data_IF_871002072263
#
_entry.id   IF_871002072263
#
_cell.length_a   1.000
_cell.length_b   1.000
_cell.length_c   1.000
_cell.angle_alpha   90.00
_cell.angle_beta   90.00
_cell.angle_gamma   90.00
#
_symmetry.space_group_name_H-M   'P 1'
#
loop_
_entity.id
_entity.type
_entity.pdbx_description
1 polymer ?
#
# COMPACT_ATOMS: atom_id res chain seq x y z
N UNK A 1 -17.10 25.70 4.87
CA UNK A 1 -15.33 25.98 4.41
C UNK A 1 -14.94 24.49 4.64
N UNK A 2 -14.37 24.16 4.11
CA UNK A 2 -13.97 22.65 4.24
C UNK A 2 -12.15 22.49 4.21
N UNK A 3 -11.67 21.91 5.07
CA UNK A 3 -10.14 21.92 4.63
C UNK A 3 -9.48 20.98 4.58
N UNK A 4 -8.68 20.73 3.53
CA UNK A 4 -8.34 19.83 2.12
C UNK A 4 -6.53 19.98 2.69
N UNK A 5 -6.09 18.61 2.53
CA UNK A 5 -4.59 18.31 1.98
C UNK A 5 -3.95 17.33 1.04
N UNK A 6 -3.02 17.50 0.31
CA UNK A 6 -2.49 17.03 -0.57
C UNK A 6 -2.30 15.51 -0.38
N UNK A 7 -2.04 14.46 -1.13
CA UNK A 7 -1.71 13.07 -0.47
C UNK A 7 -1.39 12.94 -1.79
N UNK A 8 0.12 12.99 -2.09
CA UNK A 8 1.46 12.50 -3.44
C UNK A 8 1.35 11.69 -3.68
N UNK A 9 1.28 10.54 -4.55
CA UNK A 9 2.38 9.71 -5.05
C UNK A 9 2.89 9.98 -5.83
N UNK A 10 4.65 10.21 -5.73
CA UNK A 10 5.98 10.34 -6.51
C UNK A 10 5.98 8.84 -7.86
N UNK A 11 5.39 9.67 -9.06
CA UNK A 11 5.58 8.12 -9.72
C UNK A 11 6.76 7.80 -10.51
N UNK A 12 7.35 8.63 -10.71
CA UNK A 12 8.52 8.89 -11.47
C UNK A 12 9.78 9.61 -10.85
N UNK A 13 11.07 9.41 -11.29
CA UNK A 13 12.17 9.92 -10.80
C UNK A 13 12.25 11.59 -10.68
N UNK A 14 12.25 12.16 -11.18
CA UNK A 14 11.44 13.73 -11.37
C UNK A 14 10.67 14.09 -9.97
N UNK A 15 9.47 13.17 -10.17
CA UNK A 15 8.23 13.74 -8.63
C UNK A 15 9.29 13.29 -7.14
N UNK A 16 10.51 12.62 -7.53
CA UNK A 16 11.13 12.25 -5.79
C UNK A 16 12.44 13.66 -5.72
N UNK A 17 12.30 14.25 -7.27
CA UNK A 17 13.73 15.46 -6.85
C UNK A 17 12.64 16.70 -6.85
N UNK A 18 11.21 16.57 -6.71
CA UNK A 18 10.51 17.84 -6.77
C UNK A 18 9.90 17.33 -4.64
N UNK A 19 10.14 16.36 -4.02
CA UNK A 19 9.81 16.28 -3.01
C UNK A 19 10.27 17.68 -1.77
N UNK A 20 11.66 17.90 -1.46
CA UNK A 20 11.53 19.61 -0.73
C UNK A 20 10.69 20.39 -1.22
N UNK A 21 10.74 20.85 -2.54
CA UNK A 21 10.17 21.96 -3.03
C UNK A 21 8.56 21.67 -3.07
N UNK A 22 7.68 20.35 -2.64
CA UNK A 22 6.14 20.18 -2.64
C UNK A 22 6.33 20.27 -1.02
N UNK A 23 7.15 20.19 -0.21
CA UNK A 23 7.02 20.19 1.24
C UNK A 23 7.09 22.13 1.51
N UNK A 24 8.15 22.29 1.04
CA UNK A 24 8.97 23.53 1.46
C UNK A 24 7.67 24.92 0.95
N UNK A 25 7.17 24.57 -0.27
CA UNK A 25 6.43 25.76 -0.91
C UNK A 25 4.91 25.45 -0.91
N UNK A 26 4.55 24.34 -0.73
CA UNK A 26 3.20 24.10 -0.97
C UNK A 26 2.63 23.21 0.44
N UNK A 27 3.19 23.06 1.46
CA UNK A 27 2.91 22.28 2.42
C UNK A 27 2.85 20.80 2.43
N UNK A 28 2.69 20.50 1.49
CA UNK A 28 2.64 19.22 1.15
C UNK A 28 3.38 18.14 2.43
N UNK A 29 2.36 17.62 3.21
CA UNK A 29 3.15 16.67 4.44
C UNK A 29 3.05 15.03 4.08
N UNK A 30 2.11 14.71 3.01
CA UNK A 30 1.87 13.09 3.47
C UNK A 30 2.09 12.74 1.71
N UNK A 31 2.57 11.52 1.59
CA UNK A 31 3.06 10.91 0.54
C UNK A 31 2.59 9.28 0.06
N UNK A 32 2.15 9.17 -0.79
CA UNK A 32 1.94 7.61 -0.93
C UNK A 32 2.83 6.81 -2.09
N UNK A 33 2.74 5.72 -1.04
CA UNK A 33 3.37 4.37 -2.67
C UNK A 33 2.32 3.54 -2.60
N UNK A 34 2.38 3.20 -3.56
CA UNK A 34 1.29 1.76 -4.83
C UNK A 34 2.33 0.76 -4.87
N UNK A 35 2.87 0.07 -4.25
CA UNK A 35 3.77 -1.30 -4.09
C UNK A 35 3.23 -2.24 -5.53
N UNK A 36 1.89 -2.18 -6.08
CA UNK A 36 1.08 -2.91 -7.12
C UNK A 36 1.42 -2.50 -8.39
N UNK A 37 1.89 -1.04 -8.75
CA UNK A 37 2.05 -0.31 -9.45
C UNK A 37 4.03 -0.28 -9.86
N UNK A 38 3.67 -2.16 -10.52
CA UNK A 38 5.31 -2.32 -10.86
C UNK A 38 5.09 -2.42 -12.16
N UNK A 39 6.44 -2.74 -13.07
CA UNK A 39 6.35 -2.42 -14.34
C UNK A 39 5.48 -4.29 -14.92
N UNK A 40 5.11 -4.70 -13.98
CA UNK A 40 4.19 -5.71 -14.72
C UNK A 40 2.47 -5.29 -15.85
N UNK A 41 1.92 -3.97 -15.40
CA UNK A 41 0.92 -3.47 -15.83
C UNK A 41 -0.41 -4.17 -14.92
N UNK A 42 -0.09 -3.58 -13.78
CA UNK A 42 -1.41 -4.86 -13.03
C UNK A 42 -3.16 -4.18 -13.37
N UNK A 43 -3.03 -3.25 -13.82
CA UNK A 43 -4.49 -2.53 -13.67
C UNK A 43 -5.35 -3.05 -15.23
N UNK A 44 -5.49 -4.42 -14.97
CA UNK A 44 -6.42 -5.22 -16.67
C UNK A 44 -6.39 -4.58 -17.78
N UNK A 45 -6.93 -4.39 -18.74
CA UNK A 45 -6.45 -4.38 -20.31
C UNK A 45 -7.30 -2.81 -20.22
N UNK A 46 -6.55 -2.12 -19.50
CA UNK A 46 -6.74 -0.28 -20.15
C UNK A 46 -5.51 0.22 -20.29
N UNK A 47 -5.10 0.33 -21.99
CA UNK A 47 -4.03 0.94 -22.15
C UNK A 47 -3.74 2.11 -21.94
N UNK A 48 -4.89 2.96 -21.42
CA UNK A 48 -4.57 4.23 -20.55
C UNK A 48 -3.91 4.12 -19.56
N UNK A 49 -3.22 2.83 -18.50
CA UNK A 49 -2.68 2.72 -17.55
C UNK A 49 -1.19 2.29 -17.49
N UNK A 50 -0.52 2.20 -18.85
CA UNK A 50 0.37 2.57 -19.09
C UNK A 50 1.18 3.83 -18.87
N UNK A 51 0.08 4.46 -19.55
CA UNK A 51 0.55 5.94 -19.66
C UNK A 51 0.25 6.90 -18.23
N UNK A 52 -0.38 5.70 -17.15
CA UNK A 52 -0.70 6.67 -15.70
C UNK A 52 0.69 6.93 -15.22
N UNK A 53 1.31 5.41 -15.29
CA UNK A 53 2.45 4.99 -14.50
C UNK A 53 3.95 5.90 -15.09
N UNK A 54 3.85 6.37 -16.40
CA UNK A 54 5.06 7.49 -16.78
C UNK A 54 6.38 7.40 -16.39
N UNK A 55 6.52 5.89 -16.15
CA UNK A 55 8.19 5.35 -15.96
C UNK A 55 8.76 4.97 -17.25
N UNK A 56 9.67 5.72 -17.57
CA UNK A 56 10.14 5.22 -19.05
C UNK A 56 10.52 3.77 -18.72
N UNK A 57 11.01 2.98 -20.05
CA UNK A 57 11.13 1.59 -20.52
C UNK A 57 12.48 1.01 -19.57
N UNK A 58 13.67 2.31 -19.66
CA UNK A 58 14.83 2.15 -19.11
C UNK A 58 14.68 2.62 -17.88
N UNK A 59 14.05 2.94 -16.90
CA UNK A 59 13.86 3.33 -15.54
C UNK A 59 12.77 2.29 -14.99
N UNK A 60 12.35 0.86 -15.25
CA UNK A 60 11.38 0.18 -14.75
C UNK A 60 11.90 -0.59 -13.54
N UNK A 61 12.12 0.53 -12.35
CA UNK A 61 12.38 -0.34 -10.93
C UNK A 61 11.29 -0.44 -9.90
N UNK A 62 10.59 -1.42 -9.31
CA UNK A 62 9.78 -1.37 -8.82
C UNK A 62 10.17 -1.46 -7.14
N UNK A 63 10.66 -2.28 -6.54
CA UNK A 63 11.16 -2.13 -5.28
C UNK A 63 12.31 -1.12 -5.10
N UNK A 64 13.22 -0.68 -5.99
CA UNK A 64 14.23 0.12 -5.95
C UNK A 64 13.80 1.74 -5.70
N UNK A 65 12.46 2.01 -6.71
CA UNK A 65 11.88 3.21 -7.02
C UNK A 65 10.90 3.71 -5.74
N UNK A 66 10.57 2.31 -4.70
CA UNK A 66 10.24 2.89 -4.12
C UNK A 66 11.22 3.11 -2.42
N UNK A 67 12.16 2.44 -2.32
CA UNK A 67 13.27 2.90 -1.56
C UNK A 67 13.67 4.42 -1.92
N UNK A 68 13.77 5.09 -3.31
CA UNK A 68 14.51 6.26 -3.50
C UNK A 68 13.29 7.18 -3.18
N UNK A 69 12.05 6.46 -3.07
CA UNK A 69 11.09 7.90 -2.62
C UNK A 69 11.03 7.96 -1.21
N UNK A 70 11.45 6.54 -0.28
CA UNK A 70 11.56 7.00 1.42
C UNK A 70 12.82 7.54 1.85
N UNK A 71 13.68 7.19 0.27
CA UNK A 71 15.19 8.16 1.58
C UNK A 71 15.11 9.56 0.65
N UNK A 72 14.51 10.01 -0.88
CA UNK A 72 13.61 11.14 -1.09
C UNK A 72 13.23 11.98 0.56
N UNK A 73 12.31 11.24 0.87
CA UNK A 73 11.42 11.56 1.98
C UNK A 73 12.62 11.68 3.07
N UNK A 74 13.20 10.89 3.54
CA UNK A 74 13.93 10.95 4.64
C UNK A 74 14.94 12.36 4.61
N UNK A 75 15.66 12.73 3.50
CA UNK A 75 16.89 13.58 2.75
C UNK A 75 15.71 15.21 3.20
N UNK A 76 14.67 14.85 3.02
CA UNK A 76 13.55 16.19 3.02
C UNK A 76 13.65 16.58 4.54
N UNK A 77 12.95 15.45 5.45
CA UNK A 77 12.78 15.84 7.02
C UNK A 77 14.12 16.11 7.28
N UNK A 78 15.51 15.78 6.89
CA UNK A 78 16.55 15.70 7.57
C UNK A 78 16.69 17.16 7.53
N UNK A 79 16.75 17.82 6.13
CA UNK A 79 16.88 19.35 5.74
C UNK A 79 15.93 20.25 6.09
N UNK A 80 15.05 19.74 6.69
CA UNK A 80 13.95 20.40 7.53
C UNK A 80 13.92 20.60 8.92
N UNK A 81 14.76 19.87 9.23
CA UNK A 81 15.01 19.81 10.63
C UNK A 81 14.30 20.93 11.74
N UNK A 82 12.96 20.11 12.52
CA UNK A 82 12.09 21.11 13.79
C UNK A 82 11.01 21.55 12.86
N UNK A 83 10.55 21.35 11.49
CA UNK A 83 9.23 21.50 10.53
C UNK A 83 9.06 20.32 10.33
N UNK A 84 9.77 19.27 9.72
CA UNK A 84 9.19 17.66 9.81
C UNK A 84 8.86 16.96 10.12
N UNK A 85 8.49 17.62 11.61
CA UNK A 85 7.68 16.32 12.36
C UNK A 85 6.22 15.39 12.09
N UNK A 86 6.21 16.08 10.73
CA UNK A 86 4.96 15.87 10.55
C UNK A 86 4.40 14.90 9.11
N UNK A 87 5.81 14.73 8.62
CA UNK A 87 5.78 13.58 7.36
C UNK A 87 5.37 12.51 7.42
N UNK A 88 4.11 12.01 6.52
CA UNK A 88 3.66 10.47 6.55
C UNK A 88 3.73 10.17 5.04
N UNK A 89 4.43 8.77 4.81
CA UNK A 89 4.26 8.04 3.79
C UNK A 89 3.69 7.10 4.07
N UNK A 90 2.37 6.80 3.67
CA UNK A 90 1.60 5.97 3.39
C UNK A 90 1.84 4.77 2.48
N UNK A 91 1.76 3.57 2.58
CA UNK A 91 1.47 2.63 1.66
C UNK A 91 0.60 1.42 1.35
N UNK A 92 0.40 1.05 -0.09
CA UNK A 92 -1.07 0.48 -0.59
C UNK A 92 0.32 -0.89 -0.43
N UNK A 93 0.11 -1.86 0.13
CA UNK A 93 0.72 -2.87 0.28
C UNK A 93 0.12 -4.32 -0.55
N UNK A 94 1.03 -4.38 -1.62
CA UNK A 94 0.46 -5.95 -2.75
C UNK A 94 1.78 -6.02 -3.56
N UNK A 95 1.49 -7.59 -4.04
CA UNK A 95 3.29 -7.38 -4.45
C UNK A 95 2.45 -7.49 -5.77
N UNK A 96 2.81 -6.90 -6.62
CA UNK A 96 2.80 -6.86 -7.96
C UNK A 96 2.57 -8.40 -9.03
N UNK A 97 4.21 -8.67 -8.73
CA UNK A 97 4.19 -10.03 -9.51
C UNK A 97 3.39 -11.07 -9.06
N UNK A 98 3.00 -10.88 -8.01
CA UNK A 98 2.17 -12.22 -7.53
C UNK A 98 0.76 -12.33 -7.67
N UNK A 99 0.24 -10.94 -7.99
CA UNK A 99 -0.95 -10.46 -8.30
C UNK A 99 -1.28 -10.62 -9.64
N UNK A 100 -0.22 -10.71 -10.44
CA UNK A 100 -0.36 -10.89 -11.77
C UNK A 100 -0.51 -12.13 -12.08
N UNK A 101 0.32 -13.21 -11.35
CA UNK A 101 0.54 -14.66 -11.24
C UNK A 101 -1.07 -15.28 -11.64
N UNK A 102 -1.55 -14.71 -9.89
CA UNK A 102 -2.49 -15.59 -9.81
C UNK A 102 -3.88 -15.09 -9.73
N UNK A 103 -3.89 -13.44 -10.95
CA UNK A 103 -4.91 -13.34 -11.30
C UNK A 103 -4.76 -14.27 -12.89
N UNK A 104 -3.88 -14.74 -13.22
CA UNK A 104 -3.93 -15.40 -14.49
C UNK A 104 -4.42 -16.88 -14.54
N UNK A 105 -4.01 -17.32 -13.20
CA UNK A 105 -4.41 -18.91 -12.71
C UNK A 105 -6.04 -18.61 -12.34
N UNK A 106 -6.40 -18.00 -11.35
CA UNK A 106 -7.81 -17.58 -11.63
C UNK A 106 -8.96 -17.32 -12.46
N UNK A 107 -8.48 -16.22 -13.64
CA UNK A 107 -9.26 -16.50 -14.97
C UNK A 107 -9.23 -17.66 -15.61
N UNK A 108 -8.45 -18.61 -15.07
CA UNK A 108 -8.54 -20.18 -16.03
C UNK A 108 -9.61 -20.60 -15.32
N UNK A 109 -9.55 -20.47 -14.09
CA UNK A 109 -10.96 -21.43 -13.28
C UNK A 109 -12.50 -20.32 -13.38
N UNK A 110 -12.87 -21.26 -14.30
CA UNK A 110 -14.43 -20.78 -14.66
C UNK A 110 -15.51 -21.10 -13.21
N UNK A 111 -14.68 -22.21 -12.30
CA UNK A 111 -15.80 -21.93 -11.02
C UNK A 111 -15.74 -21.31 -9.86
N UNK A 112 -14.82 -20.50 -9.73
CA UNK A 112 -14.71 -19.30 -9.33
C UNK A 112 -15.26 -17.62 -9.88
N UNK A 113 -16.16 -16.96 -9.04
CA UNK A 113 -16.78 -15.50 -10.17
C UNK A 113 -17.23 -14.80 -8.59
N UNK A 114 -17.21 -13.59 -9.10
CA UNK A 114 -17.56 -12.57 -8.54
C UNK A 114 -16.31 -11.67 -7.24
N UNK A 115 -16.77 -11.68 -6.08
CA UNK A 115 -15.91 -11.01 -5.11
C UNK A 115 -14.68 -12.37 -4.94
N UNK A 116 -15.24 -13.78 -4.75
CA UNK A 116 -14.29 -14.74 -4.22
C UNK A 116 -13.16 -14.75 -5.21
N UNK A 117 -13.53 -14.91 -6.53
CA UNK A 117 -12.56 -14.90 -7.41
C UNK A 117 -11.46 -13.68 -7.71
N UNK A 118 -12.28 -12.71 -7.35
CA UNK A 118 -11.32 -11.16 -6.98
C UNK A 118 -10.29 -11.43 -5.85
N UNK A 119 -11.14 -12.06 -4.65
CA UNK A 119 -9.80 -11.86 -3.61
C UNK A 119 -9.01 -13.01 -3.79
N UNK A 120 -9.40 -14.07 -4.29
CA UNK A 120 -8.28 -15.02 -4.92
C UNK A 120 -7.09 -14.75 -5.96
N UNK A 121 -7.74 -13.78 -6.87
CA UNK A 121 -6.21 -13.71 -7.47
C UNK A 121 -5.58 -12.42 -6.93
N UNK A 122 -5.93 -11.91 -5.87
CA UNK A 122 -4.95 -11.09 -5.33
C UNK A 122 -4.78 -11.72 -3.30
N UNK A 123 -4.18 -13.20 -3.46
CA UNK A 123 -3.93 -13.43 -2.00
C UNK A 123 -3.30 -12.94 -0.97
N UNK A 124 -4.02 -13.16 -0.17
CA UNK A 124 -3.56 -12.46 1.48
C UNK A 124 -1.86 -12.61 1.64
N UNK A 125 -0.98 -13.30 1.17
CA UNK A 125 0.31 -13.21 1.41
C UNK A 125 0.92 -12.37 0.31
N UNK A 126 0.33 -11.81 -0.65
CA UNK A 126 0.81 -10.74 -1.61
C UNK A 126 0.98 -9.48 -0.66
N UNK A 127 0.08 -9.33 0.12
CA UNK A 127 0.14 -8.01 1.01
C UNK A 127 0.84 -8.33 2.28
N UNK A 128 1.05 -9.67 3.00
CA UNK A 128 1.86 -9.82 3.57
C UNK A 128 3.49 -9.59 3.12
N UNK A 129 3.96 -10.48 1.86
CA UNK A 129 5.37 -10.08 1.74
C UNK A 129 5.48 -8.29 1.21
N UNK A 130 4.80 -7.46 0.80
CA UNK A 130 4.53 -6.30 0.62
C UNK A 130 5.10 -5.39 1.97
N UNK A 131 4.36 -5.63 2.96
CA UNK A 131 4.54 -5.16 4.33
C UNK A 131 5.98 -5.74 4.77
N UNK A 132 6.46 -6.51 4.57
CA UNK A 132 7.66 -7.04 5.17
C UNK A 132 8.85 -6.25 3.79
N UNK A 133 8.49 -6.19 2.86
CA UNK A 133 8.94 -5.25 2.18
C UNK A 133 9.25 -4.04 2.31
N UNK A 134 8.37 -3.48 2.67
CA UNK A 134 8.40 -1.76 2.93
C UNK A 134 8.88 -1.60 4.26
N UNK A 135 8.78 -2.70 5.31
CA UNK A 135 9.13 -2.51 6.48
C UNK A 135 10.63 -2.36 6.67
N UNK A 136 11.55 -3.14 5.81
CA UNK A 136 12.63 -3.26 5.00
C UNK A 136 13.21 -2.01 4.88
N UNK A 137 12.56 -1.44 3.51
CA UNK A 137 12.84 -0.42 2.71
C UNK A 137 12.66 0.73 3.84
N UNK A 138 12.15 0.67 4.25
CA UNK A 138 11.85 2.23 5.43
C UNK A 138 12.94 1.85 6.69
N UNK A 139 13.54 0.51 7.24
CA UNK A 139 14.62 0.53 7.73
C UNK A 139 15.81 1.52 7.01
N UNK A 140 16.27 0.54 6.21
CA UNK A 140 17.01 0.94 4.91
C UNK A 140 17.63 2.41 5.01
N UNK A 141 16.16 3.26 4.56
CA UNK A 141 16.11 4.68 4.36
C UNK A 141 16.05 5.57 5.42
N UNK A 142 15.41 4.57 6.90
CA UNK A 142 16.50 5.43 8.15
C UNK A 142 14.23 6.38 8.68
N UNK A 143 13.72 5.76 8.05
CA UNK A 143 12.18 6.05 7.93
C UNK A 143 11.98 6.48 9.48
N UNK A 144 11.58 7.29 9.70
CA UNK A 144 11.17 6.94 12.02
C UNK A 144 9.40 6.53 11.86
N UNK A 145 8.51 6.62 10.76
CA UNK A 145 6.86 6.37 10.54
C UNK A 145 6.90 5.75 9.20
N UNK A 146 6.27 5.03 8.90
CA UNK A 146 5.18 4.64 7.92
C UNK A 146 3.56 4.06 8.14
N UNK A 147 2.90 4.26 7.16
CA UNK A 147 1.43 4.20 7.03
C UNK A 147 1.12 2.78 6.09
N UNK A 148 0.79 1.81 6.83
CA UNK A 148 0.23 0.27 6.31
C UNK A 148 -1.43 0.92 5.69
N UNK A 149 -1.30 1.05 4.76
CA UNK A 149 -3.14 1.78 4.87
C UNK A 149 -3.93 0.13 4.28
N UNK A 150 -4.90 0.24 5.46
CA UNK A 150 -6.31 -0.25 4.51
C UNK A 150 -5.89 -1.93 4.55
N UNK A 151 -4.67 -2.61 5.73
CA UNK A 151 -5.22 -4.16 5.70
C UNK A 151 -6.10 -4.94 5.81
N UNK A 152 -5.87 -5.74 4.85
CA UNK A 152 -7.45 -6.49 4.37
C UNK A 152 -7.49 -7.82 5.05
N UNK A 153 -6.19 -8.43 5.71
CA UNK A 153 -6.34 -10.03 5.84
C UNK A 153 -5.80 -10.47 7.26
N UNK A 154 -5.40 -11.28 8.05
CA UNK A 154 -4.71 -11.77 9.21
C UNK A 154 -3.39 -12.04 8.22
N UNK A 155 -2.93 -12.53 7.64
CA UNK A 155 -1.73 -12.51 6.71
C UNK A 155 -0.99 -10.84 7.03
N UNK A 156 -1.58 -10.05 6.56
CA UNK A 156 -1.10 -8.58 6.20
C UNK A 156 -0.72 -7.60 7.75
N UNK A 157 -1.87 -8.25 8.73
CA UNK A 157 -2.00 -7.89 10.24
C UNK A 157 -0.67 -8.36 10.87
N UNK A 158 -0.56 -9.88 10.80
CA UNK A 158 0.49 -10.32 11.36
C UNK A 158 1.98 -10.52 10.47
N UNK A 159 2.24 -9.25 9.34
CA UNK A 159 3.32 -9.31 9.06
C UNK A 159 3.27 -8.05 9.49
N UNK A 160 2.57 -7.14 9.93
CA UNK A 160 2.62 -5.85 10.29
C UNK A 160 3.09 -5.64 11.40
N UNK A 161 2.91 -6.75 12.19
CA UNK A 161 3.29 -7.00 13.63
C UNK A 161 4.61 -7.46 14.07
N UNK A 162 4.38 -8.01 13.17
CA UNK A 162 6.18 -9.05 13.44
C UNK A 162 7.21 -7.80 12.83
N UNK A 163 7.12 -7.15 11.89
CA UNK A 163 7.74 -6.13 11.73
C UNK A 163 8.01 -4.71 12.39
N UNK A 164 7.15 -4.54 13.52
CA UNK A 164 7.00 -3.63 14.46
C UNK A 164 7.99 -4.20 15.48
N UNK A 165 7.72 -5.68 16.01
CA UNK A 165 8.38 -6.16 16.49
C UNK A 165 9.90 -6.18 16.06
N UNK A 166 10.78 -6.47 14.77
CA UNK A 166 12.00 -6.64 14.54
C UNK A 166 12.07 -4.85 14.18
N UNK A 167 11.64 -4.39 13.67
CA UNK A 167 12.21 -2.41 14.23
C UNK A 167 11.45 -1.73 14.82
N UNK A 168 12.06 -1.97 16.03
CA UNK A 168 10.65 -1.29 17.01
C UNK A 168 11.49 0.29 17.27
N UNK A 169 11.81 0.94 16.40
CA UNK A 169 12.25 2.30 16.29
C UNK A 169 11.44 2.96 15.20
N UNK A 170 10.51 2.26 14.47
CA UNK A 170 9.85 2.49 13.35
C UNK A 170 8.45 2.89 14.15
N UNK A 171 7.77 3.62 13.69
CA UNK A 171 5.99 3.55 14.43
C UNK A 171 5.39 3.25 12.66
N UNK A 172 4.89 1.98 13.04
CA UNK A 172 4.21 1.09 11.91
C UNK A 172 2.90 1.55 12.41
N UNK A 173 2.26 2.55 11.55
CA UNK A 173 0.60 2.86 11.53
C UNK A 173 -0.11 1.64 11.00
N UNK A 174 -1.20 1.10 11.43
CA UNK A 174 -1.82 -0.24 10.54
C UNK A 174 -3.03 0.05 10.61
N UNK A 175 -3.28 0.73 9.29
CA UNK A 175 -4.78 1.13 8.91
C UNK A 175 -6.07 0.22 8.41
N UNK A 176 -6.78 0.11 9.28
CA UNK A 176 -8.26 -0.98 8.87
C UNK A 176 -9.05 0.02 7.57
N UNK A 177 -10.10 0.24 7.24
CA UNK A 177 -11.09 0.40 6.39
C UNK A 177 -11.89 -0.18 6.78
N UNK A 178 -13.68 0.59 6.96
CA UNK A 178 -14.87 0.11 7.19
C UNK A 178 -15.41 -0.98 6.66
N UNK A 179 -15.01 -1.05 5.02
CA UNK A 179 -15.03 -2.07 4.17
C UNK A 179 -14.53 -3.24 4.51
N UNK A 180 -13.72 -3.31 5.04
CA UNK A 180 -12.95 -4.70 5.57
C UNK A 180 -13.23 -5.13 6.45
N UNK A 181 -13.69 -4.33 7.48
CA UNK A 181 -14.45 -4.84 8.69
C UNK A 181 -15.88 -5.39 8.29
N UNK A 182 -16.78 -4.92 7.61
CA UNK A 182 -18.04 -4.95 7.17
C UNK A 182 -18.35 -5.89 6.32
N UNK A 183 -17.45 -5.57 5.37
CA UNK A 183 -17.87 -6.47 4.34
C UNK A 183 -16.97 -7.62 4.09
N UNK A 184 -17.75 -8.84 3.80
CA UNK A 184 -17.21 -10.16 3.35
C UNK A 184 -16.97 -10.96 2.03
N UNK A 185 -16.60 -11.90 1.30
CA UNK A 185 -16.42 -12.04 -0.15
C UNK A 185 -17.85 -12.91 -0.35
N UNK A 186 -19.08 -13.11 0.44
CA UNK A 186 -20.20 -13.76 0.30
C UNK A 186 -21.21 -12.31 0.52
N UNK A 187 -21.34 -11.15 0.83
CA UNK A 187 -21.78 -10.04 1.60
C UNK A 187 -22.94 -9.79 -0.35
N UNK A 188 -23.91 -9.12 -0.11
CA UNK A 188 -24.75 -9.13 -1.26
C UNK A 188 -24.54 -7.93 -1.99
N UNK A 189 -23.74 -6.84 -1.30
CA UNK A 189 -22.86 -6.15 -2.59
C UNK A 189 -22.15 -6.25 -3.57
N UNK A 190 -21.45 -7.40 -3.54
CA UNK A 190 -21.40 -8.16 -4.66
C UNK A 190 -20.44 -7.17 -5.45
N UNK A 191 -20.62 -6.66 -6.98
CA UNK A 191 -19.42 -5.79 -7.20
C UNK A 191 -19.57 -4.65 -6.95
N UNK A 192 -19.97 -4.50 -6.29
CA UNK A 192 -20.05 -3.05 -5.37
C UNK A 192 -19.10 -3.00 -4.47
N UNK A 193 -18.58 -3.85 -3.94
CA UNK A 193 -17.57 -4.34 -2.73
C UNK A 193 -15.94 -4.39 -3.38
N UNK A 194 -16.02 -4.23 -4.56
CA UNK A 194 -14.90 -4.20 -5.34
C UNK A 194 -13.86 -3.42 -5.03
N UNK A 195 -12.92 -3.51 -4.03
CA UNK A 195 -11.95 -2.63 -3.34
C UNK A 195 -10.72 -3.33 -3.42
N UNK A 196 -8.95 -2.61 -3.27
CA UNK A 196 -8.07 -2.91 -3.37
C UNK A 196 -7.57 -2.37 -1.94
N UNK A 197 -6.84 -3.53 -1.06
CA UNK A 197 -6.99 -4.71 -1.39
C UNK A 197 -8.54 -5.31 -1.21
N UNK A 198 -8.74 -6.36 -2.16
CA UNK A 198 -9.88 -7.00 -2.07
C UNK A 198 -10.43 -7.25 -0.79
N UNK A 199 -11.62 -7.47 -0.69
CA UNK A 199 -12.47 -7.81 0.86
C UNK A 199 -12.33 -9.44 1.02
N UNK A 200 -12.27 -9.71 2.09
CA UNK A 200 -12.02 -10.87 2.32
C UNK A 200 -12.76 -12.40 2.74
N UNK A 201 -12.65 -13.68 2.87
CA UNK A 201 -13.20 -14.60 3.50
C UNK A 201 -13.48 -14.03 5.56
N UNK A 202 -15.01 -14.52 5.27
CA UNK A 202 -15.57 -14.08 6.74
C UNK A 202 -14.20 -14.33 7.98
N UNK A 203 -14.06 -15.36 7.72
CA UNK A 203 -12.46 -15.49 8.76
C UNK A 203 -11.92 -14.54 9.58
N UNK A 204 -10.64 -13.96 7.96
CA UNK A 204 -10.20 -12.97 7.73
C UNK A 204 -10.93 -10.97 8.04
N UNK A 205 -12.41 -10.66 8.32
CA UNK A 205 -13.35 -10.27 8.84
C UNK A 205 -12.89 -10.38 10.57
N UNK A 206 -13.54 -11.37 10.76
CA UNK A 206 -13.35 -11.70 12.30
C UNK A 206 -11.91 -11.23 13.27
N UNK A 207 -11.08 -12.08 12.17
CA UNK A 207 -9.54 -11.30 12.54
C UNK A 207 -9.41 -9.94 13.08
N UNK A 208 -10.17 -9.21 11.56
CA UNK A 208 -9.82 -7.60 11.73
C UNK A 208 -10.31 -7.05 12.98
N UNK A 209 -11.66 -7.19 13.06
CA UNK A 209 -12.10 -6.96 14.54
C UNK A 209 -11.70 -7.03 15.65
N UNK A 210 -10.97 -8.20 15.54
CA UNK A 210 -10.30 -9.14 17.51
C UNK A 210 -9.37 -7.85 17.14
N UNK A 211 -8.24 -7.88 16.06
CA UNK A 211 -7.32 -6.76 16.20
C UNK A 211 -7.54 -5.89 16.86
N UNK A 212 -8.81 -4.81 15.93
CA UNK A 212 -8.36 -3.37 16.13
C UNK A 212 -9.13 -3.52 18.01
N UNK A 213 -10.40 -4.45 17.88
CA UNK A 213 -10.35 -4.41 19.86
C UNK A 213 -9.32 -4.33 20.45
N UNK A 214 -8.43 -5.17 19.94
CA UNK A 214 -7.05 -5.69 20.46
C UNK A 214 -6.21 -4.02 20.73
N UNK A 215 -6.73 -3.20 20.07
CA UNK A 215 -5.68 -1.91 19.89
C UNK A 215 -4.77 -1.97 19.11
N UNK A 216 -4.27 -3.57 18.15
CA UNK A 216 -3.54 -3.89 16.87
C UNK A 216 -3.26 -2.89 16.19
N UNK A 217 -4.75 -2.84 15.36
CA UNK A 217 -5.03 -1.70 13.98
C UNK A 217 -5.28 -0.35 14.67
N UNK A 218 -5.48 0.22 13.74
CA UNK A 218 -5.57 1.80 13.69
C UNK A 218 -7.42 2.30 13.00
#
# INVERSE_FOLDING_TARGET
HVDYGYHLAPMDRTHIDEIPMLIEKHGVASFKIFMFYGSHGLHGASDSQRQFLMIGEDERYDVAHFEFIMRGLQAAREAMAGKAGQLSLSLHCETAEIMTAYTKIIEKDKSMKGLAAYSAARPPHSEGLAVFTAAYLANEAALPNINLLHLSSRKAVQAALTMAEVFPHIDFRREVTIGHLMLDIDSPAAELAKVNPPIRPRADVEFLWEALLAGELD
#
